data_IF_546598618930
#
_entry.id   IF_546598618930
#
_cell.length_a   1.000
_cell.length_b   1.000
_cell.length_c   1.000
_cell.angle_alpha   90.00
_cell.angle_beta   90.00
_cell.angle_gamma   90.00
#
_symmetry.space_group_name_H-M   'P 1'
#
loop_
_entity.id
_entity.type
_entity.pdbx_description
1 polymer ?
#
# COMPACT_ATOMS: atom_id res chain seq x y z
N UNK A 1 -0.29 -1.10 37.10
CA UNK A 1 0.64 0.48 36.86
C UNK A 1 -0.29 1.61 37.34
N UNK A 2 -0.96 1.14 38.32
CA UNK A 2 -1.80 2.67 38.86
C UNK A 2 -1.02 3.14 39.86
N UNK A 3 0.36 2.88 40.85
CA UNK A 3 1.52 3.64 41.11
C UNK A 3 2.43 3.24 40.87
N UNK A 4 3.18 3.50 39.59
CA UNK A 4 4.25 3.82 38.66
C UNK A 4 4.74 5.09 38.80
N UNK A 5 6.10 5.17 38.99
CA UNK A 5 6.76 6.08 38.49
C UNK A 5 7.05 6.49 37.19
N UNK A 6 6.87 7.82 36.95
CA UNK A 6 6.56 8.43 35.75
C UNK A 6 8.25 8.71 34.82
N UNK A 7 8.26 8.71 33.62
CA UNK A 7 9.41 8.84 33.18
C UNK A 7 9.20 9.86 32.32
N UNK A 8 10.23 10.32 31.03
CA UNK A 8 10.57 11.83 30.73
C UNK A 8 10.86 11.53 29.16
N UNK A 9 11.02 9.77 29.19
CA UNK A 9 11.43 9.73 27.98
C UNK A 9 11.12 8.08 27.69
N UNK A 10 10.26 7.46 26.41
CA UNK A 10 10.51 6.00 26.56
C UNK A 10 11.38 5.36 26.43
N UNK A 11 12.44 5.41 26.04
CA UNK A 11 13.84 4.62 26.02
C UNK A 11 14.66 5.30 26.85
N UNK A 12 15.30 4.54 27.71
CA UNK A 12 16.59 4.64 28.11
C UNK A 12 17.65 5.21 26.75
N UNK A 13 18.53 6.72 26.90
CA UNK A 13 19.25 6.99 25.98
C UNK A 13 20.63 6.02 26.15
N UNK A 14 21.12 5.69 27.51
CA UNK A 14 22.59 5.20 28.06
C UNK A 14 21.97 3.55 27.64
N UNK A 15 21.02 2.86 27.36
CA UNK A 15 20.71 1.63 27.34
C UNK A 15 20.56 0.96 26.05
N UNK A 16 21.29 0.22 25.13
CA UNK A 16 21.69 -0.30 24.02
C UNK A 16 21.03 -1.88 24.04
N UNK A 17 19.76 -2.04 23.96
CA UNK A 17 19.21 -3.14 24.03
C UNK A 17 20.00 -4.20 23.00
N UNK A 18 20.51 -5.08 23.54
CA UNK A 18 20.73 -6.43 22.51
C UNK A 18 20.48 -8.04 22.73
N UNK A 19 20.71 -8.80 21.64
CA UNK A 19 20.38 -9.99 22.05
C UNK A 19 20.92 -10.89 22.78
N UNK A 20 21.67 -10.33 23.66
CA UNK A 20 22.60 -10.96 24.05
C UNK A 20 22.13 -11.21 25.95
N UNK A 21 21.01 -10.05 25.93
CA UNK A 21 19.99 -10.02 26.88
C UNK A 21 18.94 -10.69 27.20
N UNK A 22 18.72 -11.96 26.22
CA UNK A 22 17.78 -12.49 26.15
C UNK A 22 18.24 -13.67 26.83
N UNK A 23 17.45 -14.51 27.30
CA UNK A 23 17.43 -15.88 28.63
C UNK A 23 18.57 -16.68 27.48
N UNK A 24 19.32 -17.37 28.22
CA UNK A 24 20.22 -18.11 28.19
C UNK A 24 20.08 -19.78 29.12
N UNK A 25 19.60 -19.72 30.33
CA UNK A 25 19.26 -20.07 30.70
C UNK A 25 17.76 -20.85 30.49
N UNK A 26 17.60 -22.53 30.68
CA UNK A 26 16.07 -22.51 30.84
C UNK A 26 15.13 -22.73 32.53
N UNK A 27 15.85 -21.79 33.50
CA UNK A 27 15.33 -20.94 34.41
C UNK A 27 14.83 -19.69 33.95
N UNK A 28 15.80 -19.00 33.29
CA UNK A 28 15.37 -17.87 32.73
C UNK A 28 14.52 -17.89 31.54
N UNK A 29 14.21 -18.61 30.88
CA UNK A 29 13.21 -19.18 30.01
C UNK A 29 11.68 -19.03 30.50
N UNK A 30 11.53 -19.89 31.74
CA UNK A 30 10.60 -20.18 32.41
C UNK A 30 9.88 -19.15 32.74
N UNK A 31 11.25 -17.95 33.43
CA UNK A 31 10.23 -17.08 34.18
C UNK A 31 9.57 -16.23 33.13
N UNK A 32 10.57 -16.04 31.92
CA UNK A 32 9.92 -14.93 30.80
C UNK A 32 8.72 -15.96 29.95
N UNK A 33 8.23 -17.24 30.28
CA UNK A 33 7.16 -17.78 29.46
C UNK A 33 5.96 -16.79 30.42
N UNK A 34 5.71 -16.33 31.18
CA UNK A 34 4.40 -15.85 31.90
C UNK A 34 4.32 -14.61 31.86
N UNK A 35 5.24 -13.65 31.36
CA UNK A 35 5.36 -12.05 31.08
C UNK A 35 4.90 -11.89 29.49
N UNK A 36 3.85 -11.59 29.35
CA UNK A 36 2.86 -11.07 28.14
C UNK A 36 3.67 -10.04 26.94
N UNK A 37 4.98 -10.34 26.67
CA UNK A 37 5.60 -9.42 26.14
C UNK A 37 5.12 -9.16 24.54
N UNK A 38 4.67 -9.88 23.74
CA UNK A 38 4.16 -9.99 22.58
C UNK A 38 2.79 -8.85 22.58
N UNK A 39 2.10 -9.49 23.60
CA UNK A 39 0.62 -8.82 23.59
C UNK A 39 1.11 -7.34 24.07
N UNK A 40 2.02 -6.96 24.78
CA UNK A 40 2.77 -5.61 25.45
C UNK A 40 3.10 -4.87 24.39
N UNK A 41 3.94 -5.34 23.45
CA UNK A 41 4.46 -4.79 22.14
C UNK A 41 3.48 -4.35 20.98
N UNK A 42 2.81 -5.29 21.07
CA UNK A 42 1.45 -5.36 20.00
C UNK A 42 0.60 -3.83 20.69
N UNK A 43 -0.13 -4.42 21.77
CA UNK A 43 -0.56 -2.69 22.17
C UNK A 43 0.19 -1.47 22.01
N UNK A 44 1.29 -1.52 22.09
CA UNK A 44 2.21 -0.24 21.91
C UNK A 44 2.42 0.13 20.37
N UNK A 45 2.08 -0.93 19.56
CA UNK A 45 2.62 -0.82 17.95
C UNK A 45 1.32 -0.02 17.51
N UNK A 46 0.29 -0.53 17.91
CA UNK A 46 -1.04 0.13 17.73
C UNK A 46 -0.98 1.87 17.90
N UNK A 47 -0.89 2.18 19.35
CA UNK A 47 -0.44 3.35 19.62
C UNK A 47 0.11 4.50 19.19
N UNK A 48 1.71 3.72 18.37
CA UNK A 48 2.30 4.31 17.68
C UNK A 48 2.13 4.53 16.58
N UNK A 49 1.28 3.66 15.93
CA UNK A 49 0.98 4.05 14.69
C UNK A 49 -0.19 5.18 14.18
N UNK A 50 -0.98 4.85 15.54
CA UNK A 50 -2.05 5.87 15.10
C UNK A 50 -2.45 7.52 15.53
N UNK A 51 -1.44 7.62 17.13
CA UNK A 51 -1.96 8.65 17.88
C UNK A 51 -0.45 9.15 18.65
N UNK A 52 0.37 8.00 18.83
CA UNK A 52 1.88 8.49 19.86
C UNK A 52 2.92 8.41 18.55
N UNK A 53 3.49 8.72 17.86
CA UNK A 53 4.61 8.75 16.86
C UNK A 53 6.14 8.96 17.40
N UNK A 54 6.10 9.87 18.77
CA UNK A 54 6.47 9.80 20.27
C UNK A 54 7.20 8.50 20.15
N UNK A 55 6.54 7.77 20.42
CA UNK A 55 7.29 6.11 20.38
C UNK A 55 7.33 4.99 19.83
N UNK A 56 7.23 5.60 18.62
CA UNK A 56 7.73 4.46 17.60
C UNK A 56 9.17 3.60 17.12
N UNK A 57 10.30 4.92 17.33
CA UNK A 57 11.45 4.02 17.69
C UNK A 57 11.95 3.25 18.73
N UNK A 58 11.25 3.19 20.26
CA UNK A 58 11.17 2.41 20.80
C UNK A 58 10.13 1.14 20.74
N UNK A 59 9.24 1.54 20.20
CA UNK A 59 8.17 0.01 20.23
C UNK A 59 8.68 -0.70 18.76
N UNK A 60 9.89 -0.08 17.77
CA UNK A 60 10.60 -0.71 16.56
C UNK A 60 11.44 -1.44 17.05
N UNK A 61 11.97 -1.22 18.06
CA UNK A 61 13.53 -1.20 19.11
C UNK A 61 13.03 -2.90 19.55
N UNK A 62 12.35 -2.92 20.48
CA UNK A 62 11.44 -3.98 21.19
C UNK A 62 10.85 -4.71 20.43
N UNK A 63 10.54 -4.57 19.57
CA UNK A 63 10.09 -5.72 18.81
C UNK A 63 10.90 -6.70 17.99
N UNK A 64 11.95 -5.98 17.72
CA UNK A 64 13.42 -6.84 17.08
C UNK A 64 13.16 -8.50 18.59
N UNK A 65 12.91 -8.31 19.77
CA UNK A 65 12.97 -9.20 20.95
C UNK A 65 11.85 -10.18 20.88
N UNK A 66 10.89 -10.25 20.52
CA UNK A 66 9.40 -10.47 20.29
C UNK A 66 9.65 -12.11 20.30
N UNK A 67 10.41 -13.04 19.98
CA UNK A 67 10.53 -14.49 19.64
C UNK A 67 11.33 -14.90 20.95
N UNK A 68 12.33 -14.24 21.54
CA UNK A 68 13.01 -14.48 23.02
C UNK A 68 13.54 -12.91 23.39
N UNK A 69 12.19 -12.64 24.43
CA UNK A 69 12.58 -11.75 25.35
C UNK A 69 13.19 -11.88 26.25
N UNK A 70 13.28 -11.34 27.08
CA UNK A 70 14.44 -11.12 28.47
C UNK A 70 14.05 -10.32 29.65
N UNK A 71 14.14 -10.61 30.71
CA UNK A 71 14.11 -9.40 31.64
C UNK A 71 14.34 -7.73 31.19
N UNK A 72 15.11 -7.50 30.65
CA UNK A 72 15.98 -5.94 30.80
C UNK A 72 15.13 -5.36 29.36
N UNK A 73 14.52 -6.36 28.21
CA UNK A 73 13.67 -6.20 27.12
C UNK A 73 12.19 -5.63 27.80
N UNK A 74 11.81 -6.52 29.10
CA UNK A 74 10.62 -6.15 29.82
C UNK A 74 10.30 -5.22 30.62
N UNK A 75 11.24 -4.84 31.35
CA UNK A 75 11.53 -3.43 31.81
C UNK A 75 11.75 -2.44 30.94
N UNK A 76 12.18 -2.35 29.90
CA UNK A 76 12.40 -1.47 28.57
C UNK A 76 10.55 -1.23 28.30
N UNK A 77 9.92 -2.38 27.62
CA UNK A 77 8.46 -2.39 27.88
C UNK A 77 7.34 -1.46 28.48
N UNK A 78 7.80 -1.99 30.11
CA UNK A 78 7.60 -1.27 31.39
C UNK A 78 8.04 0.15 31.70
N UNK A 79 8.94 0.43 30.74
CA UNK A 79 8.99 2.10 31.03
C UNK A 79 8.03 3.02 30.06
N UNK A 80 8.01 2.12 28.44
CA UNK A 80 7.65 2.93 27.79
C UNK A 80 5.94 3.40 28.27
N UNK A 81 5.34 2.19 29.07
CA UNK A 81 3.99 2.58 29.03
C UNK A 81 3.85 3.35 30.59
N UNK A 82 5.01 3.44 31.30
CA UNK A 82 5.30 4.57 32.16
C UNK A 82 5.19 5.90 31.72
N UNK A 83 6.03 5.96 30.41
CA UNK A 83 5.89 7.22 29.90
C UNK A 83 4.82 7.75 28.99
N UNK A 84 4.00 6.50 28.68
CA UNK A 84 2.88 6.58 27.86
C UNK A 84 1.99 7.47 29.35
N UNK A 85 1.92 6.90 30.56
CA UNK A 85 1.14 7.46 31.23
C UNK A 85 0.92 8.88 32.60
N UNK A 86 2.56 8.99 31.71
CA UNK A 86 2.83 10.43 32.44
C UNK A 86 2.99 11.18 31.46
N UNK A 87 2.23 11.04 29.66
CA UNK A 87 1.80 11.83 28.47
C UNK A 87 0.38 11.27 28.32
N UNK A 88 -0.31 10.94 29.14
CA UNK A 88 -1.33 10.86 29.11
C UNK A 88 -2.38 11.69 28.32
N UNK A 89 -2.28 13.16 28.84
CA UNK A 89 -2.71 14.11 28.35
C UNK A 89 -1.98 15.11 27.11
N UNK A 90 -1.07 14.22 26.34
CA UNK A 90 -0.18 14.91 25.54
C UNK A 90 -1.32 14.91 23.91
N UNK A 91 -1.60 15.52 23.45
CA UNK A 91 -2.39 15.50 22.55
C UNK A 91 -1.41 15.94 20.36
N UNK A 92 -2.10 15.23 19.24
CA UNK A 92 -1.78 15.59 18.33
C UNK A 92 -2.74 16.95 17.95
N UNK A 93 -1.85 18.39 18.20
CA UNK A 93 -2.74 19.52 17.38
C UNK A 93 -2.44 19.79 15.74
N UNK A 94 -3.16 19.56 15.53
CA UNK A 94 -3.30 19.73 14.26
C UNK A 94 -4.18 21.46 13.25
N UNK A 95 -2.32 22.81 13.50
CA UNK A 95 -2.87 23.66 13.54
C UNK A 95 -3.15 24.21 11.97
N UNK A 96 -3.83 25.17 11.60
CA UNK A 96 -4.46 25.56 9.97
C UNK A 96 -3.36 26.49 9.74
N UNK A 97 -2.07 26.24 9.27
CA UNK A 97 -1.74 27.64 8.58
C UNK A 97 -2.70 28.31 7.83
N UNK A 98 -3.18 29.72 7.97
CA UNK A 98 -3.90 30.23 6.91
C UNK A 98 -3.88 30.65 5.65
N UNK A 99 -4.43 29.72 4.82
CA UNK A 99 -4.75 30.48 3.07
C UNK A 99 -5.13 28.93 2.62
N UNK A 100 -6.32 28.56 2.77
CA UNK A 100 -6.89 27.87 1.19
C UNK A 100 -8.23 27.06 2.04
N UNK A 101 -8.55 27.06 3.47
CA UNK A 101 -9.10 26.01 3.58
C UNK A 101 -11.20 25.98 3.21
N UNK A 102 -11.64 26.92 2.27
CA UNK A 102 -13.01 26.44 1.81
C UNK A 102 -12.59 25.95 0.93
N UNK A 103 -11.97 26.37 -0.41
CA UNK A 103 -12.09 25.05 -1.75
C UNK A 103 -11.77 23.82 -0.87
N UNK A 104 -10.88 23.51 -0.05
CA UNK A 104 -10.31 22.24 0.43
C UNK A 104 -11.92 21.71 1.20
N UNK A 105 -12.39 22.89 2.10
CA UNK A 105 -13.61 22.23 2.38
C UNK A 105 -14.55 21.81 2.01
N UNK A 106 -15.10 22.49 0.49
CA UNK A 106 -15.95 22.40 -0.46
C UNK A 106 -15.78 21.00 -1.18
N UNK A 107 -14.32 20.49 -1.23
CA UNK A 107 -13.84 19.39 -1.60
C UNK A 107 -14.68 18.58 -0.55
N UNK A 108 -14.03 18.53 0.52
CA UNK A 108 -14.59 17.61 1.32
C UNK A 108 -15.84 17.12 2.00
N UNK A 109 -16.86 18.17 1.69
CA UNK A 109 -17.88 17.80 1.52
C UNK A 109 -18.39 17.47 0.70
N UNK A 110 -18.11 17.33 -0.68
CA UNK A 110 -18.51 16.84 -1.92
C UNK A 110 -17.79 15.26 -1.43
N UNK A 111 -17.41 15.06 -0.73
CA UNK A 111 -16.91 13.67 -0.57
C UNK A 111 -17.71 13.04 0.27
N UNK A 112 -18.09 13.51 1.44
CA UNK A 112 -18.82 13.08 2.90
C UNK A 112 -20.81 13.15 2.13
N UNK A 113 -20.69 13.87 1.09
CA UNK A 113 -22.05 14.01 0.14
C UNK A 113 -22.31 12.87 -0.70
N UNK A 114 -21.14 12.03 -1.31
CA UNK A 114 -21.15 10.81 -2.30
C UNK A 114 -21.05 9.67 -0.96
N UNK A 115 -20.58 9.68 -0.24
CA UNK A 115 -20.26 8.88 1.02
C UNK A 115 -21.80 8.56 1.59
N UNK A 116 -22.37 9.63 1.56
CA UNK A 116 -23.80 9.82 2.11
C UNK A 116 -25.08 8.93 1.13
N UNK A 117 -24.48 9.52 -0.21
CA UNK A 117 -25.70 9.04 -1.33
C UNK A 117 -25.60 7.83 -1.59
N UNK A 118 -23.91 7.27 -1.32
CA UNK A 118 -23.69 5.60 -1.78
C UNK A 118 -23.61 5.24 -0.39
N UNK A 119 -23.81 5.36 0.33
CA UNK A 119 -24.43 3.60 1.99
C UNK A 119 -25.00 2.87 1.47
N UNK A 120 -26.11 3.07 0.56
CA UNK A 120 -26.38 1.81 0.37
C UNK A 120 -25.85 0.84 -0.27
N UNK A 121 -24.62 1.07 -0.56
CA UNK A 121 -23.75 0.58 -1.69
C UNK A 121 -23.31 -0.70 -1.16
N UNK A 122 -23.19 -1.73 -1.80
CA UNK A 122 -22.34 -3.20 -1.57
C UNK A 122 -21.14 -3.39 -2.23
N UNK A 123 -20.13 -3.98 -1.56
CA UNK A 123 -19.59 -5.05 -2.17
C UNK A 123 -20.03 -6.36 -2.84
N UNK A 124 -20.29 -6.53 -3.73
CA UNK A 124 -20.88 -8.18 -4.56
C UNK A 124 -20.16 -8.90 -5.10
N UNK A 125 -19.36 -9.97 -4.94
CA UNK A 125 -18.71 -10.70 -4.87
C UNK A 125 -19.19 -11.92 -6.29
N UNK A 126 -19.03 -11.69 -7.18
CA UNK A 126 -19.61 -12.10 -8.63
C UNK A 126 -18.97 -13.48 -8.76
N UNK A 127 -18.76 -14.65 -8.43
CA UNK A 127 -18.14 -16.05 -9.12
C UNK A 127 -19.05 -15.99 -10.82
N UNK A 128 -18.00 -15.46 -11.94
CA UNK A 128 -18.24 -14.90 -13.02
C UNK A 128 -17.56 -16.54 -13.65
N UNK A 129 -16.97 -17.27 -13.35
CA UNK A 129 -16.49 -18.53 -13.72
C UNK A 129 -15.26 -18.57 -14.11
N UNK A 130 -14.02 -17.16 -14.33
CA UNK A 130 -12.95 -16.51 -14.75
C UNK A 130 -11.63 -16.94 -13.55
N UNK A 131 -11.30 -17.63 -13.03
CA UNK A 131 -10.38 -17.80 -12.10
C UNK A 131 -8.78 -16.84 -11.97
N UNK A 132 -8.91 -16.74 -13.19
CA UNK A 132 -7.23 -15.87 -14.04
C UNK A 132 -7.18 -14.96 -13.17
N UNK A 133 -6.36 -14.41 -12.73
CA UNK A 133 -5.69 -13.28 -12.31
C UNK A 133 -5.95 -12.09 -13.55
N UNK A 134 -6.44 -10.67 -13.65
CA UNK A 134 -6.91 -10.44 -14.69
C UNK A 134 -6.11 -8.54 -14.46
N UNK A 135 -5.18 -7.58 -14.41
CA UNK A 135 -5.31 -6.67 -14.14
C UNK A 135 -5.73 -5.62 -15.48
N UNK A 136 -6.14 -4.05 -14.97
CA UNK A 136 -5.86 -3.17 -15.58
C UNK A 136 -5.32 -1.88 -15.69
N UNK A 137 -3.98 -1.10 -16.07
CA UNK A 137 -3.29 -0.05 -15.79
C UNK A 137 -3.98 1.06 -16.60
N UNK A 138 -3.80 2.26 -16.43
CA UNK A 138 -3.98 3.31 -16.65
C UNK A 138 -2.90 4.31 -16.08
N UNK A 139 -2.58 5.97 -16.95
CA UNK A 139 -2.04 6.95 -16.37
C UNK A 139 -2.48 8.28 -16.79
N UNK A 140 -2.55 9.33 -15.68
CA UNK A 140 -2.73 10.21 -15.62
C UNK A 140 -1.63 11.44 -15.67
N UNK A 141 -1.09 11.84 -16.77
CA UNK A 141 0.09 12.35 -17.63
C UNK A 141 0.33 13.51 -17.13
N UNK A 142 1.27 14.23 -16.15
CA UNK A 142 1.73 15.32 -15.31
C UNK A 142 0.39 16.05 -14.72
N UNK A 143 -0.05 15.47 -13.89
CA UNK A 143 -1.40 15.61 -13.46
C UNK A 143 -1.26 16.33 -12.70
N UNK A 144 -0.47 16.20 -11.61
CA UNK A 144 0.30 16.92 -10.45
C UNK A 144 0.66 18.52 -10.82
N UNK A 145 0.05 19.04 -10.59
CA UNK A 145 0.51 20.70 -10.87
C UNK A 145 1.96 21.10 -10.73
N UNK A 146 2.03 20.90 -9.34
CA UNK A 146 3.09 21.35 -8.75
C UNK A 146 4.34 20.72 -8.78
N UNK A 147 4.24 19.32 -9.25
CA UNK A 147 5.65 19.00 -9.84
C UNK A 147 5.72 18.02 -11.15
N UNK A 148 4.71 18.37 -11.64
CA UNK A 148 4.12 17.17 -13.24
C UNK A 148 4.55 16.15 -12.78
N UNK A 149 4.58 15.53 -11.93
CA UNK A 149 4.27 14.10 -11.72
C UNK A 149 2.93 13.13 -12.20
N UNK A 150 3.36 12.22 -12.77
CA UNK A 150 1.55 11.35 -13.50
C UNK A 150 1.08 10.91 -12.20
N UNK A 151 -0.41 10.41 -12.08
CA UNK A 151 -0.75 9.38 -11.44
C UNK A 151 -1.24 8.14 -12.08
N UNK A 152 -0.66 7.15 -11.26
CA UNK A 152 -0.27 5.80 -11.92
C UNK A 152 -2.03 5.11 -11.29
N UNK A 153 -2.12 4.18 -12.12
CA UNK A 153 -3.53 3.64 -11.61
C UNK A 153 -3.41 2.00 -11.96
N UNK A 154 -4.17 1.06 -10.93
CA UNK A 154 -4.25 -0.13 -11.63
C UNK A 154 -5.43 -0.93 -10.78
N UNK A 155 -5.92 -2.11 -11.20
CA UNK A 155 -6.75 -2.79 -10.92
C UNK A 155 -6.73 -4.02 -11.48
N UNK A 156 -6.45 -5.25 -10.06
CA UNK A 156 -6.48 -6.48 -10.41
C UNK A 156 -7.60 -7.25 -9.51
N UNK A 157 -8.09 -8.08 -10.80
CA UNK A 157 -9.56 -9.24 -10.87
C UNK A 157 -8.87 -10.71 -10.60
N UNK A 158 -9.50 -11.71 -9.63
CA UNK A 158 -9.26 -12.47 -9.97
C UNK A 158 -11.03 -13.42 -9.35
N UNK A 159 -11.52 -14.47 -9.73
CA UNK A 159 -12.91 -15.07 -9.69
C UNK A 159 -13.80 -13.84 -9.76
N UNK A 160 -13.83 -13.52 -11.08
CA UNK A 160 -14.89 -12.04 -11.14
C UNK A 160 -14.94 -11.33 -10.10
N UNK A 161 -14.20 -10.39 -9.24
CA UNK A 161 -14.08 -9.87 -8.45
C UNK A 161 -12.66 -8.68 -7.94
N UNK A 162 -12.30 -7.66 -7.77
CA UNK A 162 -11.79 -6.90 -7.46
C UNK A 162 -10.73 -7.41 -6.49
N UNK A 163 -9.48 -7.80 -6.29
CA UNK A 163 -8.81 -8.19 -5.54
C UNK A 163 -7.23 -7.41 -4.68
N UNK A 164 -6.77 -6.32 -6.08
CA UNK A 164 -6.05 -5.14 -5.57
C UNK A 164 -5.88 -4.22 -6.44
N UNK A 165 -5.94 -2.75 -5.70
CA UNK A 165 -6.21 -1.75 -6.48
C UNK A 165 -4.51 -1.06 -6.22
N UNK A 166 -4.70 0.17 -7.18
CA UNK A 166 -3.69 1.36 -6.40
C UNK A 166 -3.71 2.86 -7.24
N UNK A 167 -3.75 4.15 -6.25
CA UNK A 167 -3.84 5.12 -7.09
C UNK A 167 -2.41 5.33 -6.20
N UNK A 168 -0.98 5.72 -7.07
CA UNK A 168 0.08 6.90 -6.62
C UNK A 168 0.40 7.40 -8.04
N UNK A 169 1.36 8.62 -6.92
CA UNK A 169 1.75 9.53 -7.40
C UNK A 169 3.06 8.65 -8.18
N UNK A 170 3.52 9.29 -10.08
CA UNK A 170 4.92 8.46 -10.02
C UNK A 170 6.17 9.34 -9.38
N UNK A 171 6.92 8.65 -8.99
CA UNK A 171 8.45 8.85 -8.92
C UNK A 171 9.55 10.00 -9.83
N UNK A 172 9.52 10.08 -11.09
CA UNK A 172 10.03 11.00 -11.82
C UNK A 172 8.66 11.16 -12.56
N UNK A 173 9.18 12.56 -13.15
CA UNK A 173 8.20 12.99 -14.11
C UNK A 173 8.22 12.33 -15.51
N UNK A 174 7.14 12.04 -16.24
CA UNK A 174 7.39 11.04 -17.62
C UNK A 174 7.30 12.31 -18.28
N UNK A 175 7.94 12.37 -19.42
CA UNK A 175 8.05 13.15 -20.80
C UNK A 175 6.72 12.81 -21.94
N UNK A 176 6.38 12.08 -21.47
CA UNK A 176 5.11 11.81 -22.56
C UNK A 176 3.90 10.93 -21.72
N UNK A 177 2.74 10.78 -22.90
CA UNK A 177 1.92 9.81 -22.36
C UNK A 177 2.28 8.72 -22.77
N UNK A 178 2.85 8.62 -23.54
CA UNK A 178 3.28 6.81 -23.38
C UNK A 178 4.20 6.37 -22.33
N UNK A 179 5.31 7.54 -21.75
CA UNK A 179 6.41 6.82 -21.06
C UNK A 179 5.17 6.72 -19.65
N UNK A 180 4.56 7.86 -19.41
CA UNK A 180 3.91 7.63 -17.91
C UNK A 180 2.95 6.13 -18.43
N UNK A 181 1.97 5.92 -19.38
CA UNK A 181 1.88 4.75 -19.14
C UNK A 181 2.62 3.71 -18.97
N UNK A 182 3.79 3.46 -19.60
CA UNK A 182 4.66 2.49 -19.49
C UNK A 182 5.08 2.64 -17.91
N UNK A 183 5.04 3.49 -17.12
CA UNK A 183 5.57 3.02 -16.16
C UNK A 183 4.90 3.00 -15.03
N UNK A 184 3.52 3.00 -15.55
CA UNK A 184 2.12 2.78 -15.00
C UNK A 184 2.09 1.26 -15.36
N UNK A 185 1.67 0.79 -16.41
CA UNK A 185 2.42 -1.07 -16.50
C UNK A 185 3.47 -1.43 -15.94
N UNK A 186 4.30 -1.15 -15.52
CA UNK A 186 5.45 -1.59 -15.14
C UNK A 186 5.30 -1.75 -13.24
N UNK A 187 4.41 -0.70 -12.97
CA UNK A 187 3.85 -1.03 -11.71
C UNK A 187 2.52 -2.12 -11.26
N UNK A 188 1.58 -2.07 -12.26
CA UNK A 188 1.18 -2.97 -12.16
C UNK A 188 1.51 -4.66 -12.39
N UNK A 189 2.88 -4.45 -13.75
CA UNK A 189 3.06 -5.92 -13.50
C UNK A 189 3.85 -6.41 -12.43
N UNK A 190 4.57 -5.66 -11.32
CA UNK A 190 5.03 -5.65 -10.37
C UNK A 190 4.25 -6.21 -9.63
N UNK A 191 2.94 -5.51 -8.85
CA UNK A 191 2.09 -6.10 -8.23
C UNK A 191 1.32 -7.85 -8.73
N UNK A 192 1.25 -7.53 -10.37
CA UNK A 192 0.45 -9.14 -10.83
C UNK A 192 1.34 -10.25 -10.71
N UNK A 193 2.84 -9.95 -10.29
CA UNK A 193 3.59 -10.95 -10.04
C UNK A 193 3.90 -11.15 -8.68
N UNK A 194 3.45 -10.49 -7.65
CA UNK A 194 3.13 -10.78 -6.31
C UNK A 194 1.97 -11.46 -6.38
N UNK A 195 1.05 -10.91 -6.86
CA UNK A 195 -0.47 -11.57 -6.97
C UNK A 195 -0.41 -13.02 -7.61
N UNK A 196 0.44 -13.44 -8.29
CA UNK A 196 0.73 -14.82 -9.01
C UNK A 196 1.31 -15.63 -8.41
N UNK A 197 2.63 -14.74 -7.70
CA UNK A 197 2.74 -15.65 -6.88
C UNK A 197 2.30 -16.87 -5.67
N UNK A 198 1.13 -15.81 -5.25
CA UNK A 198 0.69 -15.81 -3.83
C UNK A 198 -0.39 -16.62 -4.27
N UNK A 199 -0.82 -16.57 -5.43
CA UNK A 199 -1.92 -17.91 -6.22
C UNK A 199 -1.38 -19.25 -6.46
N UNK A 200 -0.42 -19.21 -6.63
CA UNK A 200 0.75 -20.48 -7.49
C UNK A 200 0.85 -21.43 -5.96
N UNK A 201 1.85 -20.05 -4.92
CA UNK A 201 1.12 -20.99 -3.25
C UNK A 201 -0.09 -21.58 -2.82
N UNK A 202 -1.20 -20.95 -3.33
CA UNK A 202 -2.33 -21.42 -2.53
C UNK A 202 -2.99 -22.59 -3.59
N UNK A 203 -2.73 -22.46 -5.20
CA UNK A 203 -3.13 -22.93 -5.99
C UNK A 203 -2.15 -23.57 -7.12
N UNK A 204 -1.34 -24.60 -6.50
CA UNK A 204 -0.21 -24.60 -7.38
C UNK A 204 -0.37 -25.58 -8.89
N UNK A 205 -1.83 -25.62 -9.15
CA UNK A 205 -2.41 -25.92 -10.61
C UNK A 205 -2.97 -24.70 -11.33
N UNK A 206 -2.61 -23.47 -10.99
CA UNK A 206 -3.07 -22.02 -11.49
C UNK A 206 -1.90 -21.96 -12.68
N UNK A 207 -2.19 -21.26 -13.92
CA UNK A 207 -0.79 -20.92 -14.84
C UNK A 207 -0.08 -20.31 -14.65
N UNK A 208 0.72 -19.80 -15.08
CA UNK A 208 2.05 -18.90 -14.62
C UNK A 208 1.62 -17.53 -14.88
N UNK A 209 1.15 -17.29 -16.04
CA UNK A 209 1.21 -15.91 -16.47
C UNK A 209 -0.38 -15.14 -15.95
N UNK A 210 -0.71 -14.22 -16.42
CA UNK A 210 -1.28 -13.26 -15.88
C UNK A 210 -1.77 -12.22 -17.00
N UNK A 211 -3.02 -11.82 -17.39
CA UNK A 211 -3.27 -10.62 -18.63
C UNK A 211 -3.36 -8.97 -17.90
N UNK A 212 -2.19 -8.26 -18.36
CA UNK A 212 -2.92 -6.45 -18.01
C UNK A 212 -3.29 -6.29 -19.29
N UNK A 213 -4.62 -5.42 -19.02
CA UNK A 213 -5.13 -4.29 -20.02
C UNK A 213 -5.00 -3.15 -19.83
N UNK A 214 -4.01 -2.61 -21.37
CA UNK A 214 -3.72 -1.20 -21.47
C UNK A 214 -4.22 -0.77 -22.72
N UNK A 215 -4.71 0.78 -22.85
CA UNK A 215 -5.30 1.21 -23.57
C UNK A 215 -4.52 1.81 -24.31
N UNK A 216 -3.29 2.27 -23.86
CA UNK A 216 -2.35 3.14 -24.39
C UNK A 216 -1.17 1.95 -25.74
N UNK A 217 -2.03 2.23 -27.61
CA UNK A 217 -1.30 1.12 -27.99
C UNK A 217 0.63 1.34 -28.01
N UNK A 218 0.66 2.78 -28.03
CA UNK A 218 2.08 3.18 -28.37
C UNK A 218 2.83 3.07 -26.81
N UNK A 219 3.09 2.45 -25.66
CA UNK A 219 2.97 1.40 -24.18
C UNK A 219 3.28 0.37 -24.45
N UNK A 220 2.36 -0.44 -25.12
CA UNK A 220 2.29 -1.67 -25.46
C UNK A 220 3.28 -1.91 -27.24
N UNK A 221 3.31 -1.20 -27.94
CA UNK A 221 4.27 -1.05 -28.89
C UNK A 221 5.91 -0.99 -28.61
N UNK A 222 5.65 0.22 -27.81
CA UNK A 222 6.99 0.09 -26.51
C UNK A 222 7.55 -1.26 -25.76
N UNK A 223 6.68 -1.95 -25.35
CA UNK A 223 7.11 -3.40 -24.69
C UNK A 223 7.23 -4.16 -25.28
N UNK A 224 6.74 -4.37 -26.80
CA UNK A 224 6.85 -5.29 -27.46
C UNK A 224 8.01 -5.31 -28.54
N UNK A 225 8.51 -4.44 -28.52
CA UNK A 225 9.86 -3.58 -29.80
C UNK A 225 11.16 -4.64 -29.28
N UNK A 226 11.68 -4.93 -30.48
CA UNK A 226 13.12 -5.15 -30.57
C UNK A 226 13.76 -3.79 -30.50
N UNK A 227 13.95 -3.24 -31.48
CA UNK A 227 14.41 -1.73 -31.13
C UNK A 227 13.51 -0.73 -30.25
N UNK A 228 14.97 -0.38 -29.40
CA UNK A 228 14.36 0.81 -27.96
C UNK A 228 15.90 1.68 -28.18
N UNK A 229 15.47 3.04 -28.15
CA UNK A 229 16.45 4.14 -28.37
C UNK A 229 16.49 4.98 -27.26
N UNK A 230 17.69 4.35 -26.68
CA UNK A 230 17.82 5.04 -25.14
C UNK A 230 17.57 6.37 -24.51
N UNK A 231 16.99 6.94 -24.37
CA UNK A 231 17.19 8.76 -23.94
C UNK A 231 17.31 8.80 -22.05
N UNK A 232 16.79 7.63 -21.25
CA UNK A 232 17.18 7.81 -19.97
C UNK A 232 17.49 6.54 -18.89
N UNK A 233 18.60 6.46 -18.15
CA UNK A 233 18.11 4.92 -17.45
C UNK A 233 16.92 4.47 -16.67
N UNK A 234 16.13 5.05 -16.73
CA UNK A 234 15.46 4.82 -15.27
C UNK A 234 13.78 3.83 -16.13
N UNK A 235 13.85 5.13 -17.76
CA UNK A 235 12.95 3.94 -18.79
C UNK A 235 13.78 2.64 -18.46
N UNK A 236 15.14 2.67 -19.38
CA UNK A 236 15.54 1.71 -19.58
C UNK A 236 15.63 0.30 -19.13
N UNK A 237 15.54 0.67 -17.86
CA UNK A 237 15.61 -0.27 -16.62
C UNK A 237 13.84 -1.19 -16.65
N UNK A 238 13.18 0.08 -16.27
CA UNK A 238 11.86 -0.89 -16.98
C UNK A 238 11.43 -1.50 -18.07
N UNK A 239 12.07 -0.43 -19.35
CA UNK A 239 12.30 -1.54 -20.87
C UNK A 239 11.91 -2.89 -20.72
N UNK A 240 13.58 -3.24 -19.78
CA UNK A 240 13.98 -4.54 -20.16
C UNK A 240 13.34 -5.38 -18.94
N UNK A 241 12.95 -4.56 -18.00
CA UNK A 241 12.27 -5.34 -16.99
C UNK A 241 10.69 -6.10 -17.57
N UNK A 242 9.83 -5.09 -18.02
CA UNK A 242 8.68 -5.58 -19.06
C UNK A 242 9.13 -6.41 -20.16
N UNK A 243 10.02 -6.41 -20.81
CA UNK A 243 10.35 -7.35 -22.01
C UNK A 243 10.93 -8.76 -21.64
N UNK A 244 11.52 -9.03 -19.94
CA UNK A 244 11.59 -10.41 -19.46
C UNK A 244 10.61 -11.07 -19.36
N UNK A 245 9.88 -10.30 -18.70
CA UNK A 245 8.35 -11.03 -18.24
C UNK A 245 7.61 -11.32 -19.52
N UNK A 246 7.71 -10.69 -20.63
CA UNK A 246 6.99 -10.90 -21.68
C UNK A 246 7.80 -12.24 -22.41
N UNK A 247 8.86 -12.22 -22.22
CA UNK A 247 9.81 -13.62 -23.09
C UNK A 247 9.91 -14.44 -22.61
N UNK A 248 9.57 -14.32 -20.94
CA UNK A 248 9.59 -15.56 -20.15
C UNK A 248 8.02 -16.18 -20.10
N UNK A 249 6.99 -15.31 -20.69
CA UNK A 249 5.34 -15.50 -20.73
C UNK A 249 4.98 -15.61 -19.40
N UNK A 250 5.79 -14.42 -18.58
CA UNK A 250 5.25 -14.19 -17.18
C UNK A 250 4.16 -13.55 -17.24
N UNK A 251 3.94 -12.34 -18.28
CA UNK A 251 2.75 -11.27 -18.76
C UNK A 251 2.35 -11.49 -20.18
N UNK A 252 0.74 -11.45 -20.22
CA UNK A 252 -0.21 -11.09 -21.46
C UNK A 252 0.09 -9.69 -21.44
N UNK A 253 0.34 -8.95 -22.40
CA UNK A 253 -0.22 -7.74 -22.60
C UNK A 253 -1.72 -7.19 -24.02
N UNK A 254 -2.59 -6.81 -23.48
CA UNK A 254 -3.82 -6.50 -24.42
C UNK A 254 -4.45 -5.10 -24.47
N UNK A 255 -4.79 -4.65 -25.77
CA UNK A 255 -5.05 -3.35 -25.74
C UNK A 255 -6.57 -3.57 -25.37
N UNK A 256 -7.24 -2.86 -24.43
CA UNK A 256 -8.49 -2.51 -24.07
C UNK A 256 -9.06 -0.89 -25.27
N UNK A 257 -9.84 -0.59 -25.19
CA UNK A 257 -10.74 0.77 -25.14
C UNK A 257 -10.76 1.45 -24.42
N UNK A 258 -10.44 2.78 -24.00
CA UNK A 258 -10.17 3.61 -23.17
C UNK A 258 -11.92 3.40 -22.35
N UNK A 259 -12.75 3.81 -23.02
CA UNK A 259 -14.57 3.98 -22.83
C UNK A 259 -14.58 2.57 -21.35
N UNK A 260 -13.99 1.24 -21.54
CA UNK A 260 -13.83 0.20 -20.87
C UNK A 260 -12.31 -0.08 -20.21
N UNK A 261 -11.77 0.99 -19.94
CA UNK A 261 -10.37 1.11 -18.89
C UNK A 261 -10.95 0.94 -17.98
N UNK A 262 -10.74 -0.05 -16.39
CA UNK A 262 -11.18 -0.20 -15.60
C UNK A 262 -10.90 1.12 -14.89
N UNK A 263 -9.37 1.35 -14.85
CA UNK A 263 -8.26 1.40 -14.37
C UNK A 263 -8.34 3.32 -14.08
N UNK A 264 -9.02 3.73 -14.89
CA UNK A 264 -9.37 5.66 -15.23
C UNK A 264 -9.86 6.28 -13.76
N UNK A 265 -10.74 5.27 -13.19
CA UNK A 265 -11.13 6.22 -12.45
C UNK A 265 -10.24 6.75 -10.70
N UNK A 266 -9.36 5.57 -11.25
CA UNK A 266 -8.16 5.71 -9.96
C UNK A 266 -7.22 6.59 -10.46
N UNK A 267 -6.92 7.03 -11.95
CA UNK A 267 -5.97 7.91 -12.23
C UNK A 267 -6.49 9.69 -12.13
N UNK A 268 -7.69 9.71 -12.60
CA UNK A 268 -8.18 10.74 -13.04
C UNK A 268 -9.29 10.84 -12.46
N UNK A 269 -10.49 12.32 -12.08
CA UNK A 269 -11.65 12.32 -11.94
C UNK A 269 -12.40 12.07 -13.75
N UNK A 270 -13.54 11.33 -13.43
CA UNK A 270 -14.12 10.88 -14.72
C UNK A 270 -15.18 11.13 -14.94
N UNK A 271 -15.88 11.08 -15.52
CA UNK A 271 -17.65 11.23 -15.81
C UNK A 271 -18.31 10.52 -15.19
N UNK A 272 -19.77 11.18 -14.84
CA UNK A 272 -20.57 9.86 -13.91
C UNK A 272 -20.44 8.39 -14.94
N UNK A 273 -20.92 8.61 -15.74
CA UNK A 273 -21.25 7.20 -16.81
C UNK A 273 -20.51 6.58 -16.40
N UNK A 274 -18.75 6.61 -16.54
CA UNK A 274 -17.68 6.34 -16.10
C UNK A 274 -17.03 5.88 -15.16
N UNK A 275 -17.89 6.22 -13.68
CA UNK A 275 -17.78 6.37 -12.63
C UNK A 275 -18.64 5.12 -12.56
N UNK A 276 -20.04 5.08 -12.54
CA UNK A 276 -20.67 4.26 -12.40
C UNK A 276 -19.83 2.72 -12.96
N UNK A 277 -19.86 2.77 -14.55
CA UNK A 277 -18.86 1.76 -15.50
C UNK A 277 -18.33 0.83 -13.88
N UNK A 278 -17.26 2.13 -13.77
CA UNK A 278 -16.11 1.42 -13.19
C UNK A 278 -16.65 1.07 -11.42
N UNK A 279 -16.95 1.52 -11.13
CA UNK A 279 -18.03 1.14 -9.59
C UNK A 279 -18.21 -0.78 -9.98
N UNK A 280 -19.13 -0.32 -10.72
CA UNK A 280 -20.22 -1.53 -10.15
C UNK A 280 -19.32 -2.67 -11.06
N UNK A 281 -18.57 -2.51 -11.73
CA UNK A 281 -17.39 -2.86 -12.93
C UNK A 281 -15.99 -3.80 -12.02
N UNK A 282 -15.74 -2.82 -10.38
CA UNK A 282 -15.07 -3.62 -9.28
C UNK A 282 -16.15 -4.22 -8.03
N UNK A 283 -17.35 -4.08 -8.44
CA UNK A 283 -18.24 -5.10 -7.96
C UNK A 283 -19.21 -4.10 -6.56
N UNK A 284 -18.77 -3.36 -6.73
CA UNK A 284 -19.55 -2.09 -5.86
C UNK A 284 -20.95 -1.93 -6.91
N UNK A 285 -21.87 -2.01 -6.07
CA UNK A 285 -23.46 -1.64 -6.11
C UNK A 285 -24.38 -1.31 -5.56
N UNK A 286 -25.03 -0.23 -6.24
CA UNK A 286 -26.39 0.42 -5.21
C UNK A 286 -27.09 -0.19 -5.55
N UNK A 287 -27.85 -0.54 -4.06
CA UNK A 287 -29.00 -1.23 -3.55
C UNK A 287 -30.37 -0.50 -4.08
#
# INVERSE_FOLDING_TARGET
MENCNLVKTPLDPNSKLTKDMSPLTSEQQRLMESVPYQEAVGSLMYTAQLTRPDICYAVSSLSRFNNNPGEIHWQAVKRVFRYLKGTAAAKLEFKRDGNSGEIHWQAVKRVFRYLKGTAPAKLEFKRDGNSEIIGYCDADWAADTDDRKSITGYVYFACGGAISWCTKKQQTVALSTTEAEYMSLTAASQEGMWLKRLENELCPMSGKSFTIYCDNQSAIALACSNTYNARTKHIDVKHHFIKELLNDGKINLEYISSDKMIADYLTKAVSTNKQIFCTEAVGIVNC
#
